data_IF_514949709657
#
_entry.id   IF_514949709657
#
_cell.length_a   1.000
_cell.length_b   1.000
_cell.length_c   1.000
_cell.angle_alpha   90.00
_cell.angle_beta   90.00
_cell.angle_gamma   90.00
#
_symmetry.space_group_name_H-M   'P 1'
#
loop_
_entity.id
_entity.type
_entity.pdbx_description
1 polymer ?
#
# COMPACT_ATOMS: atom_id res chain seq x y z
N UNK A 1 -1.45 34.21 -21.91
CA UNK A 1 -1.51 34.92 -20.90
C UNK A 1 -3.09 34.07 -20.60
N UNK A 2 -3.74 33.46 -19.72
CA UNK A 2 -4.29 32.39 -19.53
C UNK A 2 -4.57 32.36 -18.41
N UNK A 3 -4.74 33.12 -17.35
CA UNK A 3 -4.90 32.34 -15.67
C UNK A 3 -5.61 31.55 -15.35
N UNK A 4 -5.42 30.47 -15.91
CA UNK A 4 -6.64 29.30 -15.28
C UNK A 4 -6.49 29.53 -13.80
N UNK A 5 -7.32 29.73 -13.35
CA UNK A 5 -7.82 29.88 -11.97
C UNK A 5 -7.86 28.89 -11.29
N UNK A 6 -6.93 28.96 -10.30
CA UNK A 6 -6.66 27.79 -9.01
C UNK A 6 -7.48 26.66 -8.72
N UNK A 7 -7.91 25.61 -9.48
CA UNK A 7 -9.39 25.32 -9.35
C UNK A 7 -9.12 24.61 -7.72
N UNK A 8 -10.12 24.95 -6.78
CA UNK A 8 -10.23 24.62 -5.89
C UNK A 8 -11.04 22.98 -5.75
N UNK A 9 -9.71 22.05 -4.56
CA UNK A 9 -10.42 20.61 -5.04
C UNK A 9 -11.16 20.63 -3.29
N UNK A 10 -11.58 19.58 -2.86
CA UNK A 10 -12.59 19.19 -1.98
C UNK A 10 -12.31 17.34 -1.99
N UNK A 11 -11.88 17.01 -0.46
CA UNK A 11 -11.90 15.51 -0.62
C UNK A 11 -12.46 15.36 0.51
N UNK A 12 -13.17 14.04 0.14
CA UNK A 12 -14.65 13.48 0.88
C UNK A 12 -14.22 12.66 1.65
N UNK A 13 -13.47 11.76 2.84
CA UNK A 13 -13.17 10.95 3.56
C UNK A 13 -14.63 9.49 3.34
N UNK A 14 -13.98 8.55 3.07
CA UNK A 14 -14.85 7.20 3.43
C UNK A 14 -15.35 7.09 4.41
N UNK A 15 -14.42 7.12 5.69
CA UNK A 15 -14.78 6.35 6.46
C UNK A 15 -15.69 7.35 7.46
N UNK A 16 -15.69 8.62 7.58
CA UNK A 16 -16.40 9.52 9.11
C UNK A 16 -16.63 10.39 7.68
N UNK A 17 -16.95 10.70 6.55
CA UNK A 17 -17.66 11.79 5.44
C UNK A 17 -17.08 12.78 6.04
N UNK A 18 -15.73 13.14 6.89
CA UNK A 18 -15.31 14.63 6.67
C UNK A 18 -14.72 14.77 5.55
N UNK A 19 -14.71 16.53 5.16
CA UNK A 19 -14.73 17.01 4.00
C UNK A 19 -13.59 17.82 4.25
N UNK A 20 -12.34 18.13 3.37
CA UNK A 20 -11.50 18.85 3.62
C UNK A 20 -11.66 19.65 2.48
N UNK A 21 -11.39 20.80 2.54
CA UNK A 21 -11.09 21.72 1.34
C UNK A 21 -11.46 22.86 1.58
N UNK A 22 -11.36 24.03 0.55
CA UNK A 22 -10.51 24.29 -0.84
C UNK A 22 -9.56 24.08 0.04
N UNK A 23 -8.85 23.02 -1.32
CA UNK A 23 -7.32 23.36 -1.57
C UNK A 23 -6.58 23.07 -2.92
N UNK A 24 -5.80 23.68 -3.19
CA UNK A 24 -4.88 23.37 -4.80
C UNK A 24 -4.98 21.69 -4.93
N UNK A 25 -4.48 21.30 -6.04
CA UNK A 25 -4.53 20.32 -6.50
C UNK A 25 -3.48 19.48 -5.96
N UNK A 26 -2.30 20.31 -6.26
CA UNK A 26 -0.92 19.70 -5.63
C UNK A 26 -0.70 19.33 -4.19
N UNK A 27 -1.56 20.43 -3.41
CA UNK A 27 -1.57 19.61 -1.45
C UNK A 27 -2.63 18.19 -1.56
N UNK A 28 -3.73 17.78 -2.17
CA UNK A 28 -4.38 16.86 -2.70
C UNK A 28 -3.41 15.55 -3.47
N UNK A 29 -2.71 16.00 -4.27
CA UNK A 29 -1.90 14.72 -4.64
C UNK A 29 -0.66 14.37 -3.44
N UNK A 30 0.01 15.04 -2.78
CA UNK A 30 0.50 15.21 -1.61
C UNK A 30 0.07 14.29 -0.61
N UNK A 31 -1.44 14.59 -0.25
CA UNK A 31 -1.61 13.48 0.34
C UNK A 31 -1.94 12.18 0.16
N UNK A 32 -2.53 11.73 -1.21
CA UNK A 32 -2.25 10.63 -1.83
C UNK A 32 -0.82 10.00 -1.60
N UNK A 33 -0.41 10.50 -2.31
CA UNK A 33 1.13 10.04 -1.77
C UNK A 33 1.81 9.67 -1.05
N UNK A 34 1.52 10.27 0.43
CA UNK A 34 1.51 10.24 1.72
C UNK A 34 0.30 9.19 2.61
N UNK A 35 -0.39 8.28 2.05
CA UNK A 35 -1.24 7.67 2.31
C UNK A 35 -2.86 8.19 3.24
N UNK A 36 -2.50 9.01 3.30
CA UNK A 36 -3.89 9.98 3.34
C UNK A 36 -5.18 9.82 2.95
N UNK A 37 -5.34 10.06 1.30
CA UNK A 37 -6.00 9.50 0.51
C UNK A 37 -6.48 7.81 0.34
N UNK A 38 -7.40 7.65 0.58
CA UNK A 38 -7.80 6.02 0.42
C UNK A 38 -8.26 5.62 -0.73
N UNK A 39 -8.48 4.72 -1.11
CA UNK A 39 -9.22 4.22 -2.71
C UNK A 39 -10.50 4.44 -2.83
N UNK A 40 -11.30 4.65 -1.64
CA UNK A 40 -12.40 4.54 -1.25
C UNK A 40 -12.72 6.22 -1.13
N UNK A 41 -11.76 7.06 -1.05
CA UNK A 41 -12.36 8.46 -0.59
C UNK A 41 -13.30 9.49 -2.04
N UNK A 42 -13.50 9.99 -2.18
CA UNK A 42 -13.91 10.84 -3.42
C UNK A 42 -13.82 12.44 -3.35
N UNK A 43 -13.58 12.57 -4.39
CA UNK A 43 -12.53 13.99 -4.29
C UNK A 43 -14.03 14.92 -5.37
N UNK A 44 -14.01 16.14 -5.43
CA UNK A 44 -14.98 17.14 -6.09
C UNK A 44 -14.54 18.76 -6.10
N UNK A 45 -14.25 19.24 -7.14
CA UNK A 45 -14.49 20.72 -7.59
C UNK A 45 -15.91 21.43 -7.39
N UNK A 46 -16.55 20.98 -6.92
CA UNK A 46 -17.92 21.56 -6.76
C UNK A 46 -18.71 21.35 -5.39
N UNK A 47 -18.52 20.45 -4.95
CA UNK A 47 -19.01 19.89 -3.84
C UNK A 47 -20.41 18.95 -3.56
N UNK A 48 -20.53 19.19 -5.17
CA UNK A 48 -21.81 18.28 -5.64
C UNK A 48 -21.61 16.97 -6.21
N UNK A 49 -20.77 16.94 -7.35
CA UNK A 49 -20.25 15.57 -8.08
C UNK A 49 -19.01 15.34 -7.27
N UNK A 50 -19.37 13.83 -7.13
CA UNK A 50 -18.11 13.16 -6.34
C UNK A 50 -17.50 12.39 -7.38
N UNK A 51 -16.11 11.89 -7.30
CA UNK A 51 -15.99 10.90 -8.29
C UNK A 51 -14.82 10.32 -7.00
N UNK A 52 -14.11 8.72 -7.57
CA UNK A 52 -13.50 8.15 -6.45
C UNK A 52 -12.45 8.87 -6.93
N UNK A 53 -11.52 8.98 -5.78
CA UNK A 53 -9.74 9.20 -6.11
C UNK A 53 -9.24 8.55 -6.92
N UNK A 54 -9.00 7.07 -6.71
CA UNK A 54 -8.63 6.80 -8.15
C UNK A 54 -8.91 6.33 -9.61
N UNK A 55 -9.90 7.31 -9.74
CA UNK A 55 -10.35 7.74 -10.84
C UNK A 55 -9.82 9.43 -11.72
N UNK A 56 -8.56 9.79 -10.90
CA UNK A 56 -8.42 11.11 -10.92
C UNK A 56 -6.92 10.65 -11.52
N UNK A 57 -6.63 10.29 -12.36
CA UNK A 57 -5.05 9.82 -13.36
C UNK A 57 -3.75 10.67 -12.44
N UNK A 58 -4.08 12.08 -12.32
CA UNK A 58 -3.13 12.91 -11.89
C UNK A 58 -2.77 12.06 -10.54
N UNK A 59 -3.88 11.77 -9.74
CA UNK A 59 -3.32 11.39 -8.26
C UNK A 59 -2.57 10.07 -8.33
N UNK A 60 -2.32 9.17 -9.42
CA UNK A 60 -1.00 8.12 -9.87
C UNK A 60 -1.85 7.36 -8.88
N UNK A 61 -3.03 6.77 -8.30
CA UNK A 61 -3.36 5.76 -7.97
C UNK A 61 -3.46 4.64 -8.53
N UNK A 62 -2.47 3.78 -9.06
CA UNK A 62 -2.75 2.83 -9.84
C UNK A 62 -1.98 1.26 -9.28
N UNK A 63 -1.89 1.30 -7.99
CA UNK A 63 -1.61 -0.08 -7.63
C UNK A 63 -2.03 -0.34 -6.67
N UNK A 64 -2.02 -1.68 -6.93
CA UNK A 64 -3.11 -2.85 -5.67
C UNK A 64 -1.85 -3.47 -4.79
N UNK A 65 -2.37 -3.60 -3.45
CA UNK A 65 -1.31 -4.28 -2.62
C UNK A 65 -1.71 -5.59 -2.27
N UNK A 66 -1.03 -6.32 -2.15
CA UNK A 66 -1.71 -7.47 -1.91
C UNK A 66 -1.23 -7.97 -0.22
N UNK A 67 -2.33 -7.98 0.30
CA UNK A 67 -2.79 -7.92 1.98
C UNK A 67 -2.78 -9.22 2.52
N UNK A 68 -3.05 -10.28 2.14
CA UNK A 68 -3.55 -11.32 2.43
C UNK A 68 -3.74 -12.30 1.13
N UNK A 69 -4.23 -13.83 0.95
CA UNK A 69 -3.81 -14.17 0.08
C UNK A 69 -4.91 -13.80 -0.75
N UNK A 70 -6.31 -13.37 -0.39
CA UNK A 70 -7.68 -13.55 -0.97
C UNK A 70 -7.84 -11.87 -0.90
N UNK A 71 -7.28 -11.04 -0.49
CA UNK A 71 -7.21 -9.59 -0.55
C UNK A 71 -6.43 -8.45 -0.80
N UNK A 72 -6.89 -7.41 -1.52
CA UNK A 72 -5.97 -6.48 -1.88
C UNK A 72 -6.33 -5.42 -1.19
N UNK A 73 -5.11 -4.40 -1.33
CA UNK A 73 -5.85 -2.84 -0.80
C UNK A 73 -5.44 -2.31 -1.76
N UNK A 74 -6.58 -0.79 -2.51
CA UNK A 74 -6.04 -0.69 -3.60
C UNK A 74 -6.91 -0.03 -4.38
N UNK A 75 -7.24 0.60 -5.47
CA UNK A 75 -5.93 1.49 -5.98
C UNK A 75 -5.40 2.64 -4.85
N UNK A 76 -3.59 2.45 -4.95
CA UNK A 76 -2.87 3.99 -4.05
C UNK A 76 -1.61 3.78 -4.97
N UNK A 77 -1.02 4.89 -4.62
CA UNK A 77 0.09 5.78 -5.14
C UNK A 77 1.49 4.84 -4.49
N UNK A 78 2.20 4.96 -5.29
CA UNK A 78 3.43 4.78 -5.02
C UNK A 78 4.30 5.06 -3.44
N UNK A 79 4.07 6.22 -3.02
CA UNK A 79 4.41 6.85 -1.78
C UNK A 79 3.26 6.37 -0.71
N UNK A 80 2.53 5.99 -1.27
CA UNK A 80 1.64 5.12 0.04
C UNK A 80 1.97 4.43 0.48
N UNK A 81 2.59 3.07 -0.40
CA UNK A 81 2.82 1.83 -0.44
C UNK A 81 4.58 1.97 0.53
N UNK A 82 5.75 3.21 0.08
CA UNK A 82 6.47 3.60 0.70
C UNK A 82 6.24 3.62 2.42
N UNK A 83 4.56 4.98 2.67
CA UNK A 83 4.60 4.68 3.93
C UNK A 83 3.55 3.83 4.66
N UNK A 84 2.95 2.68 3.87
CA UNK A 84 2.99 1.53 4.47
C UNK A 84 3.87 0.53 4.87
N UNK A 85 4.84 0.29 3.66
CA UNK A 85 6.23 -0.14 4.55
C UNK A 85 6.89 0.51 5.71
N UNK A 86 6.85 1.83 6.17
CA UNK A 86 7.66 2.52 6.80
C UNK A 86 6.58 2.40 8.13
N UNK A 87 5.53 1.89 8.14
CA UNK A 87 4.78 2.16 8.96
C UNK A 87 4.21 0.32 9.57
N UNK A 88 4.99 -0.59 8.74
CA UNK A 88 5.40 -1.76 9.09
C UNK A 88 3.94 -2.76 8.67
N UNK A 89 3.22 -2.33 8.13
CA UNK A 89 1.73 -2.65 7.48
C UNK A 89 2.08 -3.80 6.86
N UNK A 90 3.15 -2.95 5.96
CA UNK A 90 3.64 -4.38 4.69
C UNK A 90 4.87 -4.82 4.93
N UNK A 91 5.96 -5.65 4.30
CA UNK A 91 7.03 -5.72 3.88
C UNK A 91 7.91 -5.51 2.29
N UNK A 92 9.26 -6.03 2.03
CA UNK A 92 9.62 -6.41 0.81
C UNK A 92 9.08 -7.44 0.36
N UNK A 93 8.50 -8.04 0.50
CA UNK A 93 7.84 -9.67 -0.27
C UNK A 93 7.04 -9.33 -0.18
N UNK A 94 6.07 -8.44 0.17
CA UNK A 94 4.21 -8.23 -0.07
C UNK A 94 4.64 -7.97 -1.85
N UNK A 95 3.36 -8.71 -2.74
CA UNK A 95 3.37 -8.18 -3.64
C UNK A 95 2.55 -7.51 -4.20
N UNK A 96 2.94 -6.40 -5.05
CA UNK A 96 1.93 -5.14 -5.71
C UNK A 96 1.56 -5.38 -7.23
N UNK A 97 0.43 -5.30 -7.81
CA UNK A 97 0.09 -5.00 -9.28
C UNK A 97 -0.26 -3.89 -9.26
N UNK A 98 0.19 -3.73 -10.61
CA UNK A 98 -0.01 -2.43 -10.93
C UNK A 98 -1.36 -2.43 -12.42
N UNK A 99 -2.33 -1.78 -11.90
CA UNK A 99 -3.49 -1.52 -12.56
C UNK A 99 -3.89 -0.95 -13.76
N UNK A 100 -3.02 -0.61 -13.95
CA UNK A 100 -2.78 -0.15 -15.58
C UNK A 100 -2.37 -1.21 -16.68
N UNK A 101 -1.43 -2.03 -16.21
CA UNK A 101 -0.64 -3.15 -17.47
C UNK A 101 -1.00 -4.45 -16.63
N UNK A 102 -1.62 -4.45 -15.20
CA UNK A 102 -1.47 -6.21 -14.39
C UNK A 102 -0.59 -6.76 -14.41
N UNK A 103 0.83 -6.13 -13.99
CA UNK A 103 2.13 -6.61 -13.60
C UNK A 103 2.25 -6.43 -12.09
N UNK A 104 2.74 -7.90 -11.81
CA UNK A 104 2.83 -7.80 -10.57
C UNK A 104 4.53 -8.03 -10.13
N UNK A 105 4.68 -7.52 -8.99
CA UNK A 105 6.12 -6.91 -8.26
C UNK A 105 6.39 -7.52 -6.94
N UNK A 106 7.55 -7.57 -6.52
CA UNK A 106 7.56 -7.84 -5.50
C UNK A 106 7.69 -5.88 -4.70
N UNK A 107 7.39 -5.40 -3.57
CA UNK A 107 7.77 -3.96 -3.04
C UNK A 107 8.80 -3.92 -2.97
N UNK A 108 10.34 -4.76 -3.08
CA UNK A 108 11.35 -4.37 -2.85
C UNK A 108 12.18 -4.22 -4.48
N UNK A 109 11.18 -4.73 -5.47
CA UNK A 109 11.40 -4.69 -6.83
C UNK A 109 11.28 -3.46 -7.57
N UNK A 110 10.17 -2.26 -6.69
CA UNK A 110 9.62 -0.88 -7.12
C UNK A 110 10.97 -0.51 -6.77
N UNK A 111 10.98 0.77 -7.48
CA UNK A 111 11.68 1.80 -7.81
C UNK A 111 10.99 2.66 -5.95
N UNK A 112 10.66 2.35 -5.33
CA UNK A 112 10.43 3.06 -4.31
C UNK A 112 11.62 3.72 -3.79
N UNK A 113 12.05 5.07 -3.78
CA UNK A 113 13.11 5.75 -3.20
C UNK A 113 12.82 5.95 -1.44
N UNK A 114 14.37 5.13 -1.41
CA UNK A 114 14.00 5.10 0.72
C UNK A 114 14.53 6.31 1.05
N UNK A 115 13.90 7.39 0.10
CA UNK A 115 14.19 8.90 0.42
C UNK A 115 13.66 9.13 1.71
N UNK A 116 14.52 8.99 2.90
CA UNK A 116 14.45 9.98 4.06
C UNK A 116 14.61 11.48 3.35
N UNK A 117 13.42 12.06 3.07
CA UNK A 117 12.77 13.19 3.00
C UNK A 117 13.08 13.78 4.35
N UNK A 118 13.78 14.69 4.56
CA UNK A 118 13.38 15.48 5.96
C UNK A 118 12.33 16.25 6.17
N UNK A 119 11.38 16.18 6.96
CA UNK A 119 10.08 16.77 7.49
C UNK A 119 10.74 17.93 7.30
N UNK A 120 10.85 18.65 6.61
CA UNK A 120 11.00 20.25 6.80
C UNK A 120 9.35 20.99 6.73
N UNK A 121 9.36 20.69 8.10
CA UNK A 121 8.03 21.36 8.36
C UNK A 121 8.52 22.73 8.01
N UNK A 122 7.70 23.09 6.76
CA UNK A 122 7.19 24.37 6.66
C UNK A 122 6.16 25.02 7.25
N UNK A 123 6.45 26.20 8.08
CA UNK A 123 5.50 26.34 9.50
C UNK A 123 3.86 26.84 9.50
N UNK A 124 3.29 26.30 10.18
CA UNK A 124 2.15 25.70 10.35
C UNK A 124 1.01 26.94 9.38
N UNK A 125 0.39 26.34 7.95
CA UNK A 125 -0.70 26.85 7.73
C UNK A 125 -1.61 26.22 8.24
N UNK A 126 -2.61 26.27 9.21
CA UNK A 126 -3.79 25.56 10.00
C UNK A 126 -4.40 25.15 9.25
N UNK A 127 -4.39 24.25 8.61
CA UNK A 127 -5.24 22.69 7.89
C UNK A 127 -4.65 21.73 8.51
N UNK A 128 -4.91 21.03 9.54
CA UNK A 128 -5.01 19.90 9.87
C UNK A 128 -5.55 18.82 8.99
N UNK A 129 -4.02 18.60 8.03
CA UNK A 129 -4.79 17.13 6.94
C UNK A 129 -5.01 16.23 7.24
N UNK A 130 -6.01 15.43 6.50
CA UNK A 130 -6.82 13.68 7.23
C UNK A 130 -5.06 13.10 7.63
N UNK A 131 -5.52 12.25 8.77
CA UNK A 131 -4.73 11.58 9.09
C UNK A 131 -4.13 9.87 7.98
N UNK A 132 -3.60 10.12 8.21
CA UNK A 132 -3.03 8.42 7.30
C UNK A 132 -3.84 7.65 7.65
N UNK A 133 -4.58 7.02 6.65
CA UNK A 133 -5.78 5.89 6.70
C UNK A 133 -4.50 4.46 6.52
N UNK A 134 -4.34 3.81 7.56
CA UNK A 134 -3.61 2.25 7.62
C UNK A 134 -4.66 1.77 6.73
N UNK A 135 -4.11 0.47 5.98
CA UNK A 135 -4.63 -0.53 5.64
C UNK A 135 -5.40 -1.10 6.65
N UNK A 136 -7.24 -0.98 6.60
CA UNK A 136 -7.35 -1.13 7.60
C UNK A 136 -7.68 -3.52 7.13
N UNK A 137 -6.56 -3.62 7.14
CA UNK A 137 -6.42 -5.40 7.30
C UNK A 137 -7.33 -5.23 8.67
N UNK A 138 -8.15 -6.55 8.67
CA UNK A 138 -8.78 -7.49 9.52
C UNK A 138 -7.41 -8.34 10.30
N UNK A 139 -6.77 -7.89 11.44
CA UNK A 139 -5.98 -8.41 11.98
C UNK A 139 -6.48 -10.23 11.92
N UNK A 140 -7.27 -10.89 12.28
CA UNK A 140 -7.96 -11.55 12.00
C UNK A 140 -7.58 -12.60 11.40
N UNK A 141 -7.77 -11.67 9.95
CA UNK A 141 -7.99 -12.51 8.59
C UNK A 141 -6.45 -12.69 8.63
N UNK A 142 -4.97 -12.11 8.79
CA UNK A 142 -3.87 -11.82 8.63
C UNK A 142 -3.27 -12.88 9.47
N UNK A 143 -3.85 -12.78 10.89
CA UNK A 143 -3.33 -13.61 11.56
C UNK A 143 -3.50 -14.54 11.08
N UNK A 144 -4.76 -15.70 10.61
CA UNK A 144 -5.26 -16.89 9.88
C UNK A 144 -4.16 -17.17 8.73
N UNK A 145 -3.76 -15.99 7.85
CA UNK A 145 -3.10 -16.50 6.74
C UNK A 145 -1.36 -16.85 7.47
N UNK A 146 -1.22 -16.12 8.11
CA UNK A 146 0.13 -16.02 8.63
C UNK A 146 0.17 -17.77 9.48
N UNK A 147 -0.60 -18.19 10.36
CA UNK A 147 -0.67 -19.70 10.51
C UNK A 147 -1.04 -20.39 9.91
N UNK A 148 -1.49 -20.48 8.65
CA UNK A 148 -1.53 -21.47 7.35
C UNK A 148 -0.37 -21.49 6.87
N UNK A 149 0.51 -20.05 6.43
CA UNK A 149 1.66 -20.29 5.93
C UNK A 149 2.99 -21.21 6.73
N UNK A 150 3.07 -20.82 8.11
CA UNK A 150 3.65 -20.94 9.38
C UNK A 150 3.53 -23.07 9.35
N UNK A 151 2.21 -23.21 9.59
CA UNK A 151 1.61 -24.79 9.28
C UNK A 151 2.47 -25.44 7.78
N UNK A 152 2.71 -24.68 6.87
CA UNK A 152 2.69 -25.03 5.83
C UNK A 152 4.65 -25.58 5.49
N UNK A 153 5.15 -24.32 5.43
CA UNK A 153 6.61 -24.47 5.82
C UNK A 153 7.09 -25.01 7.11
N UNK A 154 6.50 -25.70 8.01
CA UNK A 154 6.93 -26.74 9.28
C UNK A 154 7.15 -27.72 8.51
N UNK A 155 5.71 -27.99 7.92
CA UNK A 155 5.79 -29.21 7.15
C UNK A 155 6.51 -29.47 6.04
N UNK A 156 6.61 -28.78 5.28
CA UNK A 156 7.98 -28.71 4.25
C UNK A 156 9.69 -29.23 5.02
N UNK A 157 9.83 -28.63 5.82
CA UNK A 157 10.96 -28.54 7.01
C UNK A 157 10.46 -29.97 7.35
N UNK A 158 9.75 -30.58 7.92
CA UNK A 158 9.75 -31.79 8.45
C UNK A 158 10.17 -32.83 6.91
N UNK A 159 9.25 -33.12 6.23
CA UNK A 159 9.91 -33.90 5.09
C UNK A 159 10.77 -33.46 4.42
N UNK A 160 11.69 -32.16 3.91
CA UNK A 160 13.06 -32.24 3.87
C UNK A 160 13.76 -32.52 4.70
N UNK A 161 13.72 -32.73 6.27
CA UNK A 161 14.50 -33.41 7.18
C UNK A 161 14.85 -34.88 7.01
N UNK A 162 13.60 -35.53 6.49
CA UNK A 162 13.46 -36.88 6.71
C UNK A 162 14.19 -37.02 5.37
N UNK A 163 13.69 -36.09 4.41
CA UNK A 163 14.85 -36.84 3.03
C UNK A 163 16.25 -36.62 3.41
N UNK A 164 16.47 -35.50 4.05
CA UNK A 164 18.05 -35.19 4.54
C UNK A 164 18.73 -36.53 5.12
N UNK A 165 17.90 -36.93 5.90
CA UNK A 165 18.18 -38.08 7.15
C UNK A 165 18.28 -39.04 6.21
N UNK A 166 17.46 -39.42 4.85
CA UNK A 166 17.82 -40.91 4.16
C UNK A 166 18.47 -40.50 3.31
N UNK A 167 19.44 -39.43 3.00
CA UNK A 167 20.32 -39.97 1.67
C UNK A 167 21.64 -39.79 2.66
N UNK A 168 21.47 -39.39 3.86
CA UNK A 168 22.64 -39.99 4.71
C UNK A 168 23.19 -41.38 5.10
N UNK A 169 22.19 -41.92 4.94
CA UNK A 169 22.05 -43.09 5.30
C UNK A 169 22.41 -44.07 4.21
N UNK A 170 22.00 -43.76 3.24
CA UNK A 170 22.60 -44.39 1.77
C UNK A 170 24.03 -43.38 1.47
N UNK A 171 24.58 -43.00 2.38
CA UNK A 171 25.81 -42.10 1.49
C UNK A 171 26.82 -43.25 2.43
N UNK A 172 26.39 -43.36 4.21
CA UNK A 172 27.23 -43.84 4.78
C UNK A 172 27.58 -45.44 4.39
N UNK A 173 26.07 -46.33 4.10
CA UNK A 173 26.37 -47.80 3.18
C UNK A 173 26.99 -47.48 1.81
N UNK A 174 27.26 -46.31 0.97
CA UNK A 174 28.43 -46.39 -0.12
C UNK A 174 29.29 -46.28 0.21
N UNK A 175 29.57 -45.78 1.75
CA UNK A 175 31.48 -44.74 1.60
C UNK A 175 31.67 -46.16 2.49
N UNK A 176 31.08 -47.70 3.38
CA UNK A 176 31.79 -48.46 3.94
C UNK A 176 31.72 -49.55 2.58
#
# INVERSE_FOLDING_TARGET
MDSAAAQDWFLRKHEDGNIFGPLPFAQLARWASSAQVAPYDVVSTDQITWTKAPMLPELEMDWLVEVTSERFYGPTTLGAIQEFMRLGEINGDTLVINSRDGSRRRVNEMPLVLSQIPVEEEPASDAAGPAASGMSINVEDRIRDLEQSLREERRALHEAVERYRSLELKYQELAE
#
